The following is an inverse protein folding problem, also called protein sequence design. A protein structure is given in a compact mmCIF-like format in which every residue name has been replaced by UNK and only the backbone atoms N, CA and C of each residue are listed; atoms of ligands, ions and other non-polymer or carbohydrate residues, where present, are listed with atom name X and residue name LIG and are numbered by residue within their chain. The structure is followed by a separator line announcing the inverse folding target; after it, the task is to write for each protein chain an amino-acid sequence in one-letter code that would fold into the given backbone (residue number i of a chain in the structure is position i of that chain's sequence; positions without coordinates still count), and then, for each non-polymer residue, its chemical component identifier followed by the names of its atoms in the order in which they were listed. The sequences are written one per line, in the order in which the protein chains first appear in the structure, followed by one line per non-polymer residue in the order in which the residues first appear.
data_IF_962163976575
#
_entry.id   IF_962163976575
#
_cell.length_a   1.000
_cell.length_b   1.000
_cell.length_c   1.000
_cell.angle_alpha   90.00
_cell.angle_beta   90.00
_cell.angle_gamma   90.00
#
_symmetry.space_group_name_H-M   'P 1'
#
loop_
_entity.id
_entity.type
_entity.pdbx_description
1 polymer ?
#
# COMPACT_ATOMS: atom_id res chain seq x y z
N UNK A 1 3.33 17.45 -11.35
CA UNK A 1 1.49 16.63 -10.86
C UNK A 1 0.96 17.79 -9.87
N UNK A 2 -0.32 17.84 -9.91
CA UNK A 2 -0.99 19.00 -9.77
C UNK A 2 -1.63 18.48 -8.23
N UNK A 3 -2.46 18.90 -7.14
CA UNK A 3 -2.56 19.10 -5.85
C UNK A 3 -3.63 17.85 -5.82
N UNK A 4 -4.23 17.71 -7.29
CA UNK A 4 -5.50 16.94 -7.33
C UNK A 4 -5.36 15.07 -7.33
N UNK A 5 -5.23 14.68 -6.40
CA UNK A 5 -4.71 13.45 -6.88
C UNK A 5 -6.01 12.62 -6.39
N UNK A 6 -6.78 11.91 -7.30
CA UNK A 6 -8.26 11.46 -7.04
C UNK A 6 -7.91 10.73 -5.85
N UNK A 7 -8.76 10.13 -4.90
CA UNK A 7 -8.50 8.85 -3.83
C UNK A 7 -8.91 7.57 -4.82
N UNK A 8 -8.33 6.50 -4.37
CA UNK A 8 -8.60 5.39 -4.94
C UNK A 8 -9.68 4.94 -4.27
N UNK A 9 -10.91 4.74 -4.91
CA UNK A 9 -12.03 3.84 -4.45
C UNK A 9 -12.55 2.82 -5.38
N UNK A 10 -12.63 2.76 -5.63
CA UNK A 10 -13.07 1.47 -6.95
C UNK A 10 -11.88 0.92 -7.66
N UNK A 11 -11.92 -0.37 -7.66
CA UNK A 11 -10.81 -1.51 -7.99
C UNK A 11 -11.74 -2.02 -8.71
N UNK A 12 -11.75 -2.47 -10.12
CA UNK A 12 -11.38 -3.69 -10.74
C UNK A 12 -10.23 -5.12 -10.75
N UNK A 13 -10.80 -6.06 -10.59
CA UNK A 13 -10.06 -6.86 -10.53
C UNK A 13 -10.35 -7.92 -11.53
N UNK A 14 -9.10 -8.37 -12.12
CA UNK A 14 -9.55 -9.32 -13.29
C UNK A 14 -8.45 -10.62 -12.97
N UNK A 15 -8.94 -11.26 -12.91
CA UNK A 15 -8.47 -12.67 -12.69
C UNK A 15 -7.36 -13.34 -13.29
N UNK A 16 -6.19 -13.49 -12.99
CA UNK A 16 -5.18 -13.67 -13.76
C UNK A 16 -4.08 -15.10 -13.01
N UNK A 17 -3.35 -15.60 -13.96
CA UNK A 17 -2.96 -17.32 -13.71
C UNK A 17 -1.89 -17.05 -12.19
N UNK A 18 -1.33 -16.58 -11.82
CA UNK A 18 -0.25 -15.86 -10.90
C UNK A 18 -0.92 -14.52 -10.21
N UNK A 19 -1.05 -13.35 -10.58
CA UNK A 19 -1.70 -12.47 -9.31
C UNK A 19 -2.36 -11.10 -10.59
N UNK A 20 -3.37 -10.71 -9.48
CA UNK A 20 -4.92 -10.52 -10.21
C UNK A 20 -4.37 -9.55 -10.90
N UNK A 21 -4.71 -8.49 -12.07
CA UNK A 21 -4.63 -7.06 -12.90
C UNK A 21 -5.76 -6.40 -11.47
N UNK A 22 -5.15 -5.30 -11.25
CA UNK A 22 -5.96 -4.37 -10.75
C UNK A 22 -6.24 -2.67 -11.67
N UNK A 23 -7.26 -2.74 -11.83
CA UNK A 23 -7.60 -1.60 -12.68
C UNK A 23 -8.47 -0.50 -11.77
N UNK A 24 -7.81 1.04 -11.45
CA UNK A 24 -8.50 1.65 -10.97
C UNK A 24 -9.56 2.99 -11.94
N UNK A 25 -10.58 2.53 -11.62
CA UNK A 25 -11.54 3.35 -12.08
C UNK A 25 -12.54 4.53 -11.04
N UNK A 26 -12.85 5.72 -11.71
CA UNK A 26 -13.72 6.66 -11.21
C UNK A 26 -14.89 6.38 -10.97
N UNK A 27 -15.34 7.06 -9.77
CA UNK A 27 -16.70 6.71 -9.45
C UNK A 27 -17.71 7.03 -10.34
N UNK A 28 -17.44 7.49 -11.66
CA UNK A 28 -18.32 8.07 -12.69
C UNK A 28 -18.15 6.72 -13.92
N UNK A 29 -17.01 5.86 -13.74
CA UNK A 29 -16.84 5.17 -14.58
C UNK A 29 -17.52 3.56 -13.83
N UNK A 30 -17.02 3.26 -12.59
CA UNK A 30 -17.95 1.98 -11.83
C UNK A 30 -19.58 2.61 -11.99
N UNK A 31 -20.16 3.69 -12.14
CA UNK A 31 -21.58 3.73 -12.20
C UNK A 31 -21.98 3.57 -13.41
N UNK A 32 -21.35 4.25 -14.42
CA UNK A 32 -21.48 3.35 -15.76
C UNK A 32 -21.87 1.82 -16.48
N UNK A 33 -20.91 1.21 -15.56
CA UNK A 33 -20.13 -0.31 -15.97
C UNK A 33 -21.04 -0.76 -15.02
N UNK A 34 -21.58 -0.50 -13.79
CA UNK A 34 -22.37 -1.32 -12.66
C UNK A 34 -22.70 -2.02 -13.63
N UNK A 35 -23.75 -2.26 -15.03
CA UNK A 35 -24.53 -3.30 -14.93
C UNK A 35 -23.95 -4.35 -15.97
N UNK A 36 -22.79 -3.76 -16.30
CA UNK A 36 -21.91 -5.07 -17.30
C UNK A 36 -21.31 -5.60 -16.40
N UNK A 37 -20.78 -4.83 -15.13
CA UNK A 37 -19.96 -5.36 -14.12
C UNK A 37 -20.95 -6.68 -13.64
N UNK A 38 -21.91 -6.69 -12.85
CA UNK A 38 -23.26 -6.72 -12.50
C UNK A 38 -23.42 -8.62 -13.25
N UNK A 39 -22.92 -8.45 -14.62
CA UNK A 39 -23.66 -9.59 -15.52
C UNK A 39 -22.25 -10.40 -15.45
N UNK A 40 -21.39 -9.66 -15.65
CA UNK A 40 -19.66 -10.48 -15.73
C UNK A 40 -19.23 -11.64 -14.88
N UNK A 41 -19.07 -12.52 -15.13
CA UNK A 41 -18.18 -13.50 -14.30
C UNK A 41 -17.14 -13.51 -14.15
N UNK A 42 -16.22 -12.46 -14.77
CA UNK A 42 -14.75 -12.59 -15.05
C UNK A 42 -14.31 -11.20 -14.44
N UNK A 43 -15.18 -10.29 -13.90
CA UNK A 43 -14.72 -8.95 -13.09
C UNK A 43 -15.33 -9.20 -11.52
N UNK A 44 -14.22 -8.18 -10.77
CA UNK A 44 -15.16 -7.80 -9.40
C UNK A 44 -15.06 -6.54 -9.49
N UNK A 45 -15.63 -6.01 -8.68
CA UNK A 45 -15.97 -4.50 -8.37
C UNK A 45 -15.22 -4.73 -7.22
N UNK A 46 -14.25 -3.91 -6.64
CA UNK A 46 -13.97 -3.71 -4.54
C UNK A 46 -14.15 -2.42 -4.80
N UNK A 47 -15.13 -2.25 -3.80
CA UNK A 47 -14.62 -0.98 -2.91
C UNK A 47 -12.99 -0.79 -1.55
N UNK A 48 -12.43 0.34 -1.59
CA UNK A 48 -11.24 0.28 -1.12
C UNK A 48 -11.32 1.45 -0.70
N UNK A 49 -10.44 1.69 0.49
CA UNK A 49 -10.35 2.52 1.54
C UNK A 49 -8.58 2.91 1.90
N UNK A 50 -7.84 3.29 1.38
CA UNK A 50 -6.77 3.30 2.48
C UNK A 50 -6.74 3.29 4.00
N UNK A 51 -5.68 2.91 4.54
CA UNK A 51 -5.96 2.70 6.14
C UNK A 51 -4.97 4.28 6.44
N UNK A 52 -5.59 5.19 6.52
CA UNK A 52 -5.00 6.73 6.49
C UNK A 52 -5.37 6.94 8.15
N UNK A 53 -5.77 6.29 9.01
CA UNK A 53 -5.87 5.83 10.97
C UNK A 53 -5.51 4.90 10.92
N UNK A 54 -4.94 4.21 12.37
CA UNK A 54 -4.92 2.74 12.79
C UNK A 54 -6.37 2.26 13.41
N UNK A 55 -7.39 2.91 13.84
CA UNK A 55 -8.91 3.03 14.05
C UNK A 55 -9.14 2.43 12.51
N UNK A 56 -9.11 2.48 11.73
CA UNK A 56 -9.75 2.24 10.40
C UNK A 56 -9.85 0.60 9.79
N UNK A 57 -10.84 0.02 9.38
CA UNK A 57 -10.71 -1.30 8.97
C UNK A 57 -10.02 -1.46 7.76
N UNK A 58 -9.24 -2.70 7.68
CA UNK A 58 -8.75 -3.12 6.61
C UNK A 58 -9.19 -3.15 5.30
N UNK A 59 -9.11 -3.02 3.84
CA UNK A 59 -9.50 -2.88 2.87
C UNK A 59 -8.86 -3.90 2.26
N UNK A 60 -7.73 -3.74 2.33
CA UNK A 60 -6.22 -4.93 1.14
C UNK A 60 -6.95 -6.03 1.22
N UNK A 61 -7.56 -6.25 1.45
CA UNK A 61 -7.89 -7.99 1.64
C UNK A 61 -9.56 -8.18 0.58
N UNK A 62 -10.08 -6.61 0.20
CA UNK A 62 -11.17 -6.63 -0.40
C UNK A 62 -12.29 -7.45 -0.02
N UNK A 63 -12.22 -8.08 1.30
CA UNK A 63 -13.49 -8.69 1.89
C UNK A 63 -14.75 -7.46 2.78
N UNK A 64 -14.70 -6.12 2.19
CA UNK A 64 -15.67 -5.24 2.84
C UNK A 64 -16.35 -4.38 1.18
N UNK A 65 -17.45 -5.16 1.67
CA UNK A 65 -18.62 -4.72 0.60
C UNK A 65 -18.35 -4.80 -1.07
N UNK A 66 -18.35 -6.42 -0.79
CA UNK A 66 -18.25 -7.00 -2.48
C UNK A 66 -19.54 -6.46 -3.06
N UNK A 67 -19.27 -5.73 -4.46
CA UNK A 67 -20.25 -5.55 -5.40
C UNK A 67 -20.63 -6.63 -5.79
N UNK A 68 -20.23 -7.70 -5.96
CA UNK A 68 -20.55 -9.00 -6.37
C UNK A 68 -19.83 -10.56 -5.63
N UNK A 69 -20.45 -11.42 -5.29
CA UNK A 69 -19.72 -12.57 -4.99
C UNK A 69 -20.17 -13.44 -6.12
N UNK A 70 -19.80 -14.04 -7.34
CA UNK A 70 -19.77 -15.22 -8.05
C UNK A 70 -20.13 -16.48 -6.78
N UNK A 71 -20.98 -16.92 -7.27
CA UNK A 71 -21.76 -18.05 -6.18
C UNK A 71 -20.92 -19.30 -6.87
N UNK A 72 -19.36 -18.83 -7.12
CA UNK A 72 -18.54 -20.17 -7.58
C UNK A 72 -17.21 -20.18 -7.87
N UNK A 73 -16.96 -18.93 -7.36
CA UNK A 73 -15.42 -18.69 -6.61
C UNK A 73 -14.79 -19.43 -5.55
N UNK A 74 -13.91 -20.14 -5.97
CA UNK A 74 -12.89 -20.83 -4.64
C UNK A 74 -12.64 -19.03 -3.59
N UNK A 75 -12.80 -18.96 -2.36
CA UNK A 75 -12.18 -18.24 -1.83
C UNK A 75 -10.57 -17.92 -2.27
N UNK A 76 -11.29 -16.08 -2.90
CA UNK A 76 -9.96 -15.70 -3.34
C UNK A 76 -8.33 -15.58 -2.46
N UNK A 77 -7.42 -16.20 -3.14
CA UNK A 77 -6.37 -15.88 -1.83
C UNK A 77 -6.42 -14.59 -2.09
N UNK A 78 -6.05 -14.19 -1.06
CA UNK A 78 -5.60 -12.47 -0.63
C UNK A 78 -4.46 -11.90 -1.71
N UNK A 79 -4.63 -10.86 -1.86
CA UNK A 79 -3.40 -10.22 -2.58
C UNK A 79 -1.99 -10.15 -1.99
N UNK A 80 -1.03 -11.28 -2.91
CA UNK A 80 0.19 -11.29 -2.75
C UNK A 80 0.85 -10.08 -1.82
N UNK A 81 1.89 -9.58 -1.03
CA UNK A 81 1.78 -9.35 -0.57
C UNK A 81 3.35 -7.42 -0.88
N UNK A 82 3.39 -7.98 -2.62
CA UNK A 82 3.88 -7.07 -3.54
C UNK A 82 2.42 -5.95 -3.89
N UNK A 83 2.01 -6.94 -4.23
CA UNK A 83 0.81 -6.29 -5.01
C UNK A 83 -0.36 -5.38 -3.76
N UNK A 84 -0.20 -5.19 -2.33
CA UNK A 84 -0.63 -4.86 -1.40
C UNK A 84 0.30 -3.51 -1.20
N UNK A 85 1.69 -3.77 -1.09
CA UNK A 85 2.61 -2.75 -1.04
C UNK A 85 2.21 -1.66 -2.07
N UNK A 86 2.51 -1.76 -3.50
CA UNK A 86 2.03 -0.87 -4.55
C UNK A 86 0.85 0.01 -4.28
N UNK A 87 -0.10 -1.42 -4.32
CA UNK A 87 -2.08 -0.57 -4.01
C UNK A 87 -1.41 0.33 -2.70
N UNK A 88 -1.19 0.20 -1.51
CA UNK A 88 -1.00 0.88 -0.86
C UNK A 88 -0.47 2.05 -0.65
N UNK A 89 0.53 2.12 -1.15
CA UNK A 89 1.97 2.97 -1.37
C UNK A 89 1.37 4.14 -2.73
N UNK A 90 0.69 3.23 -3.21
CA UNK A 90 -0.31 4.29 -4.43
C UNK A 90 -1.29 5.06 -3.97
N UNK A 91 -2.27 4.14 -3.32
CA UNK A 91 -3.51 4.92 -2.69
C UNK A 91 -3.12 5.90 -1.52
N UNK A 92 -2.34 5.84 -1.02
CA UNK A 92 -1.88 6.72 0.22
C UNK A 92 -2.00 6.08 1.27
N UNK A 93 -1.72 4.86 1.99
CA UNK A 93 -1.82 4.38 3.09
C UNK A 93 -0.90 4.99 4.19
N UNK A 94 -1.69 5.37 5.29
CA UNK A 94 -0.52 5.59 6.35
C UNK A 94 -0.39 4.62 7.63
N UNK A 95 -1.10 4.20 7.84
CA UNK A 95 -0.87 2.90 8.75
C UNK A 95 -0.97 1.73 8.51
N UNK A 96 -0.25 0.44 8.64
CA UNK A 96 0.28 -0.55 8.40
C UNK A 96 -0.50 -1.50 9.23
N UNK A 97 -0.64 -3.06 8.87
CA UNK A 97 -1.01 -4.12 9.85
C UNK A 97 -0.56 -4.58 10.65
N UNK A 98 0.88 -4.66 10.51
CA UNK A 98 1.75 -5.12 11.71
C UNK A 98 3.18 -5.01 10.99
N UNK A 99 4.10 -5.86 11.80
CA UNK A 99 5.43 -5.30 11.56
C UNK A 99 6.39 -6.12 10.23
N UNK A 100 5.59 -7.48 10.03
CA UNK A 100 6.05 -8.35 9.11
C UNK A 100 5.41 -7.19 7.64
N UNK A 101 4.25 -6.33 7.99
CA UNK A 101 4.27 -6.03 6.11
C UNK A 101 5.59 -4.57 6.33
N UNK A 102 5.56 -4.09 6.98
CA UNK A 102 6.73 -3.20 7.25
C UNK A 102 8.06 -3.47 6.73
N UNK A 103 8.54 -4.83 7.45
CA UNK A 103 9.65 -5.44 6.38
C UNK A 103 9.55 -5.36 5.27
N UNK A 104 8.54 -6.28 4.67
CA UNK A 104 8.16 -5.97 3.50
C UNK A 104 8.38 -5.18 2.89
N UNK A 105 7.41 -4.20 3.45
CA UNK A 105 7.72 -2.58 2.58
C UNK A 105 9.32 -2.13 2.26
N UNK A 106 9.91 -2.29 3.62
CA UNK A 106 11.12 -2.09 3.73
C UNK A 106 12.21 -2.42 2.33
N UNK A 107 11.87 -3.99 2.71
CA UNK A 107 12.12 -4.72 1.16
C UNK A 107 12.17 -4.20 0.11
N UNK A 108 10.79 -3.89 -0.34
CA UNK A 108 10.45 -3.57 -1.25
C UNK A 108 10.88 -2.10 -2.04
N UNK A 109 11.38 -1.16 -0.96
CA UNK A 109 12.21 -0.38 -1.10
C UNK A 109 13.35 -0.32 -1.61
N UNK A 110 13.89 -1.01 -0.99
CA UNK A 110 15.48 -1.30 -0.87
C UNK A 110 15.77 -0.06 0.38
N UNK A 111 15.11 -0.14 1.83
CA UNK A 111 15.53 0.58 2.85
C UNK A 111 15.48 -0.72 3.64
N UNK A 112 16.99 -0.24 4.57
CA UNK A 112 17.51 -0.89 5.68
C UNK A 112 16.16 -0.63 6.97
N UNK A 113 16.04 -1.16 7.87
CA UNK A 113 15.18 -1.45 9.05
C UNK A 113 16.49 -2.04 10.10
N UNK A 114 17.63 -1.66 10.44
CA UNK A 114 18.22 -1.74 11.47
C UNK A 114 19.10 -0.01 11.41
N UNK A 115 18.63 0.52 12.51
CA UNK A 115 19.19 1.94 12.68
C UNK A 115 20.78 1.93 13.32
N UNK A 116 21.26 1.12 13.72
CA UNK A 116 22.75 1.15 13.56
C UNK A 116 23.56 1.57 11.96
N UNK A 117 22.70 0.26 11.25
CA UNK A 117 22.88 0.66 9.73
C UNK A 117 22.11 1.85 8.55
N UNK A 118 21.66 2.00 9.10
CA UNK A 118 21.16 3.28 8.28
C UNK A 118 21.71 4.54 9.05
N UNK A 119 22.17 5.07 10.02
CA UNK A 119 23.20 6.10 10.37
C UNK A 119 24.70 5.89 9.61
N UNK A 120 25.30 4.88 8.90
CA UNK A 120 26.21 4.79 8.07
C UNK A 120 25.49 4.77 6.38
N UNK A 121 24.28 4.92 5.87
CA UNK A 121 24.36 5.27 4.27
C UNK A 121 24.57 7.22 4.19
N UNK A 122 25.16 7.17 2.74
CA UNK A 122 25.10 8.30 2.26
C UNK A 122 23.56 9.06 2.21
N UNK A 123 23.31 9.68 2.94
CA UNK A 123 22.03 10.61 3.06
C UNK A 123 21.05 9.88 4.43
N UNK A 124 21.37 9.35 5.24
CA UNK A 124 20.82 9.13 6.40
C UNK A 124 19.14 8.56 6.48
N UNK A 125 18.67 8.36 4.98
CA UNK A 125 17.74 8.23 4.51
C UNK A 125 17.28 6.26 4.53
N UNK A 126 18.44 5.59 4.71
CA UNK A 126 18.26 4.25 4.84
C UNK A 126 18.20 3.48 3.74
N UNK A 127 17.90 4.22 2.49
CA UNK A 127 18.10 3.76 1.37
C UNK A 127 19.79 3.00 0.78
N UNK A 128 19.28 1.56 0.21
CA UNK A 128 20.40 1.54 -0.41
C UNK A 128 20.50 1.03 -1.58
N UNK A 129 21.59 1.32 -2.50
CA UNK A 129 21.33 1.65 -3.39
C UNK A 129 21.88 0.18 -4.55
N UNK A 130 22.91 -0.70 -3.96
CA UNK A 130 22.89 -1.94 -4.25
C UNK A 130 22.52 -2.87 -3.51
N UNK A 131 21.06 -3.39 -3.94
CA UNK A 131 20.63 -4.67 -3.07
C UNK A 131 20.65 -6.11 -3.31
N UNK A 132 22.12 -5.84 -4.44
CA UNK A 132 21.80 -7.15 -4.97
C UNK A 132 23.25 -8.27 -4.34
N UNK A 133 23.58 -7.90 -3.12
CA UNK A 133 24.45 -8.54 -2.19
C UNK A 133 23.34 -9.52 -1.26
N UNK A 134 22.64 -9.34 -1.27
CA UNK A 134 21.45 -10.67 -0.60
C UNK A 134 20.32 -11.05 -1.34
N UNK A 135 20.77 -11.65 -2.56
CA UNK A 135 19.99 -12.20 -3.55
C UNK A 135 18.90 -11.98 -3.59
N UNK A 136 18.29 -10.72 -3.57
CA UNK A 136 16.23 -10.54 -3.49
C UNK A 136 16.50 -9.22 -5.08
N UNK A 137 15.84 -10.15 -5.81
CA UNK A 137 15.32 -9.50 -7.17
C UNK A 137 13.88 -8.70 -7.11
N UNK A 138 14.69 -7.32 -6.40
CA UNK A 138 13.30 -6.47 -5.99
C UNK A 138 13.60 -5.05 -7.05
N UNK A 139 12.67 -4.32 -7.68
CA UNK A 139 12.93 -3.24 -8.26
C UNK A 139 13.88 -2.36 -7.75
N UNK A 140 15.09 -2.45 -8.92
CA UNK A 140 16.04 -1.70 -8.64
C UNK A 140 15.66 -0.13 -8.73
N UNK A 141 15.43 0.79 -7.69
CA UNK A 141 15.72 2.14 -7.41
C UNK A 141 16.65 2.51 -8.45
N UNK A 142 16.62 4.25 -9.01
CA UNK A 142 17.70 4.47 -9.50
C UNK A 142 18.59 5.59 -8.70
N UNK A 143 17.55 5.70 -7.45
CA UNK A 143 17.71 6.68 -6.81
C UNK A 143 16.55 6.34 -5.30
N UNK A 144 17.25 6.88 -4.13
CA UNK A 144 16.15 6.90 -2.91
C UNK A 144 14.58 7.05 -3.43
N UNK A 145 13.65 6.63 -3.10
CA UNK A 145 12.54 6.63 -3.64
C UNK A 145 11.60 7.51 -2.68
N UNK A 146 12.49 7.88 -1.16
CA UNK A 146 11.63 8.32 -0.16
C UNK A 146 11.18 10.42 -0.69
N UNK A 147 12.08 10.30 -0.71
CA UNK A 147 11.80 12.19 -1.66
C UNK A 147 10.51 11.91 -2.13
N UNK A 148 10.16 11.42 -2.91
CA UNK A 148 9.28 11.10 -4.05
C UNK A 148 7.97 10.67 -2.97
N UNK A 149 7.77 9.26 -2.30
CA UNK A 149 7.20 9.35 -1.58
C UNK A 149 6.45 10.65 -0.76
N UNK A 150 7.79 11.38 -0.05
CA UNK A 150 6.88 12.15 1.03
C UNK A 150 6.07 13.08 0.03
N UNK A 151 6.95 13.41 -1.44
CA UNK A 151 5.82 14.37 -1.79
C UNK A 151 4.66 14.03 -2.82
N UNK A 152 4.69 12.73 -2.73
CA UNK A 152 2.99 11.87 -3.04
C UNK A 152 2.24 12.34 -1.84
N UNK A 153 2.76 11.52 -0.87
CA UNK A 153 2.28 11.40 0.53
C UNK A 153 1.52 13.01 0.77
N UNK A 154 2.30 13.60 0.76
CA UNK A 154 2.08 15.14 1.26
C UNK A 154 1.19 15.90 0.30
N UNK A 155 0.72 15.25 -1.21
CA UNK A 155 -0.05 16.20 -1.84
C UNK A 155 -1.16 15.13 -1.64
N UNK A 156 -1.44 13.94 -1.20
CA UNK A 156 -2.96 12.86 -0.80
C UNK A 156 -2.93 13.55 0.35
N UNK A 157 -2.52 14.38 1.24
CA UNK A 157 -2.61 14.78 2.79
C UNK A 157 -3.35 15.97 2.55
N UNK A 158 -3.10 16.94 1.62
CA UNK A 158 -3.38 18.04 1.08
C UNK A 158 -3.26 19.24 2.58
N UNK A 159 -1.92 18.67 2.86
CA UNK A 159 -1.28 19.80 3.81
C UNK A 159 -1.57 19.30 5.68
N UNK A 160 -2.36 17.84 5.59
CA UNK A 160 -2.23 17.32 6.75
C UNK A 160 -0.69 16.45 7.03
N UNK A 161 -0.82 16.85 8.43
CA UNK A 161 0.33 16.40 9.09
C UNK A 161 0.68 14.35 8.90
N UNK A 162 1.35 13.71 8.81
CA UNK A 162 1.25 12.33 8.35
C UNK A 162 2.70 11.60 9.35
N UNK A 163 3.73 12.77 10.09
CA UNK A 163 4.94 12.27 10.30
C UNK A 163 4.73 10.95 11.94
N UNK A 164 3.53 11.19 12.50
CA UNK A 164 3.21 10.36 13.52
C UNK A 164 2.37 8.90 12.88
N UNK A 165 2.43 8.77 11.60
CA UNK A 165 1.97 7.57 11.21
C UNK A 165 3.33 6.44 11.39
N UNK A 166 3.02 5.20 10.99
CA UNK A 166 3.81 4.23 10.11
C UNK A 166 4.57 4.61 8.81
N UNK A 167 3.82 4.84 8.15
CA UNK A 167 4.72 5.26 6.79
C UNK A 167 5.19 6.72 6.93
N UNK A 168 4.60 7.76 7.74
CA UNK A 168 5.31 8.77 8.52
C UNK A 168 6.81 8.41 9.01
N UNK A 169 6.73 7.47 9.68
CA UNK A 169 8.13 7.06 10.54
C UNK A 169 8.92 6.76 9.41
N UNK A 170 8.64 5.46 8.53
CA UNK A 170 9.06 4.93 7.69
C UNK A 170 10.30 5.98 6.60
N UNK A 171 9.58 7.36 6.05
CA UNK A 171 9.44 7.93 5.51
C UNK A 171 10.66 9.26 6.18
N UNK A 172 10.70 9.08 7.68
CA UNK A 172 11.67 10.46 8.23
C UNK A 172 12.69 9.37 8.73
N UNK A 173 13.15 7.37 8.36
CA UNK A 173 13.62 7.15 8.06
C UNK A 173 13.99 6.53 9.96
N UNK A 174 12.87 6.14 10.48
CA UNK A 174 12.40 5.79 11.88
C UNK A 174 12.40 4.62 11.41
N UNK A 175 13.17 3.71 12.30
CA UNK A 175 12.78 2.32 12.80
C UNK A 175 11.48 1.54 13.45
N UNK A 176 10.77 1.00 13.02
CA UNK A 176 9.57 0.61 13.63
C UNK A 176 9.26 -0.43 14.07
N UNK A 177 9.41 -0.72 15.34
CA UNK A 177 9.25 -2.62 16.48
C UNK A 177 8.09 -2.70 16.52
N UNK A 178 7.98 -4.09 17.49
CA UNK A 178 6.24 -4.39 17.59
C UNK A 178 5.39 -3.71 18.15
N UNK A 179 6.60 -2.88 19.35
CA UNK A 179 5.66 -1.58 20.02
C UNK A 179 5.10 -0.68 18.75
N UNK A 180 5.00 0.07 18.06
CA UNK A 180 4.72 0.46 17.37
C UNK A 180 3.11 -0.09 16.77
N UNK A 181 2.69 -1.00 16.49
CA UNK A 181 1.71 -2.06 16.24
C UNK A 181 0.99 -2.45 16.71
N UNK A 182 1.14 -2.86 18.31
CA UNK A 182 0.25 -2.88 19.36
C UNK A 182 -0.41 -1.78 19.92
N UNK A 183 -1.84 -1.98 19.74
CA UNK A 183 -3.19 -0.78 20.19
C UNK A 183 -2.71 -0.68 21.38
N UNK A 184 -1.94 0.76 22.24
CA UNK A 184 -2.27 0.99 23.41
C UNK A 184 -3.58 0.72 23.50
N UNK A 185 -3.94 -0.73 24.31
CA UNK A 185 -5.32 -0.44 25.11
C UNK A 185 -5.80 1.08 25.74
N UNK A 186 -6.45 1.66 25.34
CA UNK A 186 -7.28 2.80 26.15
C UNK A 186 -7.68 2.00 27.31
N UNK A 187 -6.43 2.31 28.28
CA UNK A 187 -6.93 2.45 29.95
C UNK A 187 -8.09 3.04 30.18
#
# INVERSE_FOLDING_TARGET
MDDYLRPVRWILEFPHNEQPYLVFISPYEANELMSDITRSRFVQLHCYAPRVSRGMSNFEYFGICPVQQPLNTNPKLPLDVNSRIRLNLFAGQLSFEDEQYYRELCKYLSLDYDAQRISGHEGNDGWVSNPDADGISLPSFKQSPIPFLKAITKMRRKGQGFASTHLGGLLDSRVLGNDDFTSRSKA
#
